data_IF_457633761077
#
_entry.id   IF_457633761077
#
_cell.length_a   1.000
_cell.length_b   1.000
_cell.length_c   1.000
_cell.angle_alpha   90.00
_cell.angle_beta   90.00
_cell.angle_gamma   90.00
#
_symmetry.space_group_name_H-M   'P 1'
#
loop_
_entity.id
_entity.type
_entity.pdbx_description
1 polymer ?
#
# COMPACT_ATOMS: atom_id res chain seq x y z
N UNK A 1 -6.97 -23.74 5.49
CA UNK A 1 -7.97 -22.62 5.34
C UNK A 1 -7.56 -21.59 5.94
N UNK A 2 -8.55 -21.51 7.71
CA UNK A 2 -8.38 -20.35 8.22
C UNK A 2 -7.32 -19.68 8.29
N UNK A 3 -5.64 -20.22 8.31
CA UNK A 3 -4.78 -19.41 7.99
C UNK A 3 -4.34 -18.16 6.80
N UNK A 4 -5.02 -18.54 5.87
CA UNK A 4 -5.07 -17.92 4.70
C UNK A 4 -6.38 -16.78 4.37
N UNK A 5 -7.15 -17.27 5.23
CA UNK A 5 -8.48 -16.37 5.09
C UNK A 5 -8.23 -15.27 6.33
N UNK A 6 -8.06 -15.60 7.78
CA UNK A 6 -7.09 -14.60 8.49
C UNK A 6 -6.09 -13.66 7.31
N UNK A 7 -5.15 -14.72 7.18
CA UNK A 7 -4.11 -13.41 6.56
C UNK A 7 -4.70 -12.60 5.76
N UNK A 8 -5.31 -13.11 5.11
CA UNK A 8 -6.54 -12.03 3.45
C UNK A 8 -7.19 -11.10 4.57
N UNK A 9 -7.56 -11.42 5.26
CA UNK A 9 -8.30 -9.92 6.35
C UNK A 9 -7.29 -8.97 6.65
N UNK A 10 -6.67 -9.25 7.34
CA UNK A 10 -5.44 -8.68 8.05
C UNK A 10 -5.15 -7.41 7.12
N UNK A 11 -4.34 -8.44 6.05
CA UNK A 11 -3.63 -7.47 4.63
C UNK A 11 -4.82 -6.51 4.44
N UNK A 12 -5.73 -6.95 4.24
CA UNK A 12 -7.21 -5.73 3.52
C UNK A 12 -6.98 -4.83 4.82
N UNK A 13 -7.20 -5.37 5.83
CA UNK A 13 -7.14 -3.95 6.77
C UNK A 13 -5.68 -3.01 6.49
N UNK A 14 -4.72 -3.43 6.56
CA UNK A 14 -3.41 -3.07 6.65
C UNK A 14 -3.27 -1.81 5.14
N UNK A 15 -4.13 -2.50 3.75
CA UNK A 15 -4.25 -1.75 2.79
C UNK A 15 -4.94 -0.50 2.49
N UNK A 16 -6.46 -0.85 3.68
CA UNK A 16 -7.38 0.40 4.15
C UNK A 16 -6.77 1.40 4.71
N UNK A 17 -6.06 1.34 5.79
CA UNK A 17 -5.06 1.99 6.62
C UNK A 17 -4.02 2.75 6.01
N UNK A 18 -3.25 2.45 4.44
CA UNK A 18 -2.06 2.74 3.78
C UNK A 18 -3.42 3.73 3.08
N UNK A 19 -4.19 3.16 2.48
CA UNK A 19 -4.89 4.31 1.69
C UNK A 19 -5.49 5.25 2.29
N UNK A 20 -5.81 5.21 3.20
CA UNK A 20 -6.28 6.74 3.95
C UNK A 20 -4.89 7.32 4.88
N UNK A 21 -3.64 6.39 4.34
CA UNK A 21 -2.57 7.53 4.84
C UNK A 21 -2.21 7.95 3.87
N UNK A 22 -2.18 7.78 2.60
CA UNK A 22 -1.91 8.34 1.38
C UNK A 22 -2.91 9.11 0.98
N UNK A 23 -4.14 8.95 1.35
CA UNK A 23 -5.08 9.95 0.92
C UNK A 23 -4.61 11.58 1.78
N UNK A 24 -4.75 11.34 3.57
CA UNK A 24 -3.93 12.08 4.22
C UNK A 24 -2.86 13.06 3.82
N UNK A 25 -1.58 12.49 2.85
CA UNK A 25 -0.67 12.70 2.30
C UNK A 25 -0.87 13.66 1.00
N UNK A 26 -2.14 13.44 0.60
CA UNK A 26 -2.31 13.83 -0.77
C UNK A 26 -3.33 15.47 -0.17
N UNK A 27 -3.88 15.39 0.46
CA UNK A 27 -4.54 16.47 1.29
C UNK A 27 -3.61 17.37 1.77
N UNK A 28 -2.41 16.99 2.33
CA UNK A 28 -1.51 18.18 3.00
C UNK A 28 -0.39 18.65 1.45
N UNK A 29 -0.42 17.42 0.71
CA UNK A 29 0.52 17.93 -0.70
C UNK A 29 -0.72 19.58 -1.95
N UNK A 30 -2.03 19.10 -0.98
CA UNK A 30 -3.01 20.26 -2.22
C UNK A 30 -2.33 21.41 -1.18
N UNK A 31 -2.10 21.58 -0.06
CA UNK A 31 -1.98 22.74 0.82
C UNK A 31 -0.47 23.26 0.42
N UNK A 32 0.64 22.36 -0.01
CA UNK A 32 1.94 23.17 0.05
C UNK A 32 1.86 24.00 -1.33
N UNK A 33 3.10 24.55 -1.07
CA UNK A 33 3.67 25.74 -2.25
C UNK A 33 3.80 25.17 -3.27
N UNK A 34 4.11 25.44 -4.62
CA UNK A 34 3.55 25.02 -5.69
C UNK A 34 4.63 24.10 -6.22
N UNK A 35 5.90 24.41 -6.13
CA UNK A 35 7.16 23.49 -6.27
C UNK A 35 7.29 22.10 -5.39
N UNK A 36 6.71 22.20 -4.50
CA UNK A 36 7.07 21.18 -3.53
C UNK A 36 5.52 20.22 -3.79
N UNK A 37 4.23 21.22 -3.93
CA UNK A 37 3.13 20.09 -4.76
C UNK A 37 3.63 18.88 -5.41
N UNK A 38 4.47 19.42 -6.69
CA UNK A 38 4.75 18.59 -7.64
C UNK A 38 5.46 17.35 -7.36
N UNK A 39 6.33 17.87 -6.63
CA UNK A 39 7.08 16.78 -6.08
C UNK A 39 6.18 15.86 -5.00
N UNK A 40 5.61 15.90 -4.18
CA UNK A 40 4.69 15.47 -3.23
C UNK A 40 3.70 14.53 -4.08
N UNK A 41 2.86 15.07 -5.07
CA UNK A 41 2.08 14.67 -5.60
C UNK A 41 2.58 13.43 -6.55
N UNK A 42 3.78 13.59 -7.25
CA UNK A 42 4.95 12.72 -7.67
C UNK A 42 4.98 11.27 -7.07
N UNK A 43 5.55 11.51 -5.95
CA UNK A 43 5.58 10.37 -4.50
C UNK A 43 4.06 9.88 -3.99
N UNK A 44 2.88 10.59 -4.03
CA UNK A 44 1.91 10.18 -3.67
C UNK A 44 0.93 9.05 -4.77
N UNK A 45 1.77 9.74 -6.02
CA UNK A 45 1.28 8.45 -6.97
C UNK A 45 1.67 7.78 -6.89
N UNK A 46 3.36 7.40 -6.91
CA UNK A 46 4.24 6.03 -6.91
C UNK A 46 3.11 5.13 -5.57
N UNK A 47 2.94 5.86 -4.35
CA UNK A 47 2.59 5.08 -3.21
C UNK A 47 1.20 4.76 -3.53
N UNK A 48 0.17 5.47 -4.68
CA UNK A 48 -0.91 4.95 -4.94
C UNK A 48 -1.28 3.67 -5.86
N UNK A 49 -0.20 3.60 -6.67
CA UNK A 49 -0.27 2.47 -7.69
C UNK A 49 0.84 1.25 -7.23
N UNK A 50 1.27 1.70 -6.38
CA UNK A 50 2.01 0.21 -5.14
C UNK A 50 0.84 -0.10 -4.03
N UNK A 51 0.14 0.52 -3.72
CA UNK A 51 -1.05 0.32 -2.85
C UNK A 51 -2.25 -0.81 -3.74
N UNK A 52 -2.40 0.08 -5.13
CA UNK A 52 -3.19 -0.81 -6.39
C UNK A 52 -2.76 -2.23 -6.51
N UNK A 53 -1.37 -2.22 -6.29
CA UNK A 53 -0.75 -3.37 -7.03
C UNK A 53 -0.45 -4.66 -5.64
N UNK A 54 -0.59 -3.96 -4.72
CA UNK A 54 -0.72 -4.81 -3.18
C UNK A 54 -2.26 -5.36 -3.29
N UNK A 55 -2.94 -4.61 -3.91
CA UNK A 55 -4.52 -4.86 -3.61
C UNK A 55 -4.68 -5.89 -4.70
N UNK A 56 -4.52 -5.46 -5.78
CA UNK A 56 -4.63 -6.75 -7.05
C UNK A 56 -4.25 -8.01 -6.71
N UNK A 57 -2.83 -8.21 -6.05
CA UNK A 57 -2.29 -9.04 -6.05
C UNK A 57 -2.86 -9.83 -4.38
N UNK A 58 -3.30 -9.24 -3.64
CA UNK A 58 -4.39 -9.84 -2.35
C UNK A 58 -5.48 -10.42 -3.20
N UNK A 59 -6.45 -10.20 -4.22
CA UNK A 59 -7.53 -10.18 -5.22
C UNK A 59 -7.02 -11.62 -5.65
N UNK A 60 -6.04 -11.74 -6.30
CA UNK A 60 -5.36 -12.95 -6.65
C UNK A 60 -5.13 -14.19 -6.09
N UNK A 61 -4.43 -13.57 -4.98
CA UNK A 61 -4.25 -14.71 -3.53
C UNK A 61 -5.75 -15.13 -3.00
N UNK A 62 -6.93 -14.25 -3.30
CA UNK A 62 -8.03 -14.69 -2.80
C UNK A 62 -8.65 -16.21 -3.78
N UNK A 63 -8.37 -15.82 -4.99
CA UNK A 63 -8.59 -16.89 -5.90
C UNK A 63 -8.01 -17.74 -6.01
N UNK A 64 -6.98 -17.91 -5.51
CA UNK A 64 -5.57 -19.06 -5.59
C UNK A 64 -6.10 -20.17 -4.73
N UNK A 65 -5.24 -20.89 -4.79
CA UNK A 65 -5.89 -22.36 -4.30
C UNK A 65 -4.64 -22.42 -2.92
N UNK A 66 -5.12 -23.71 -1.94
CA UNK A 66 -4.01 -23.92 -0.98
C UNK A 66 -2.37 -24.14 -1.55
N UNK A 67 -2.53 -24.61 -2.91
CA UNK A 67 -0.95 -24.64 -3.00
C UNK A 67 -0.12 -23.23 -3.70
N UNK A 68 -0.57 -22.51 -4.16
CA UNK A 68 0.17 -21.19 -4.23
C UNK A 68 -0.12 -19.89 -4.14
N UNK A 69 -0.78 -19.93 -2.97
CA UNK A 69 -1.49 -18.86 -1.70
C UNK A 69 -0.04 -18.51 -1.15
N UNK A 70 0.87 -19.10 -0.68
CA UNK A 70 2.28 -19.30 -0.12
C UNK A 70 3.01 -18.50 -0.53
N UNK A 71 3.61 -18.57 -1.81
CA UNK A 71 4.48 -17.19 -2.53
C UNK A 71 3.70 -16.73 -2.95
N UNK A 72 2.57 -16.14 -3.26
CA UNK A 72 2.27 -15.37 -2.98
C UNK A 72 2.00 -14.35 -2.36
N UNK A 73 1.89 -14.69 -0.74
CA UNK A 73 1.91 -14.47 0.29
C UNK A 73 3.44 -13.69 0.61
N UNK A 74 4.54 -14.22 0.16
CA UNK A 74 5.65 -14.04 0.33
C UNK A 74 5.84 -12.65 -1.07
N UNK A 75 5.13 -12.58 -1.57
CA UNK A 75 5.53 -11.53 -2.91
C UNK A 75 4.41 -10.63 -2.73
N UNK A 76 3.77 -10.42 -1.54
CA UNK A 76 2.64 -9.76 -1.16
C UNK A 76 3.31 -8.99 0.11
N UNK A 77 4.12 -9.73 1.11
CA UNK A 77 4.65 -9.20 2.19
C UNK A 77 5.80 -7.87 1.69
N UNK A 78 6.57 -8.58 0.81
CA UNK A 78 7.57 -8.26 0.29
C UNK A 78 7.17 -6.61 -0.19
N UNK A 79 5.94 -6.62 -1.36
CA UNK A 79 5.36 -5.27 -1.85
C UNK A 79 4.49 -4.49 -0.36
N UNK A 80 4.28 -4.95 0.56
CA UNK A 80 3.50 -4.37 1.37
C UNK A 80 4.69 -3.34 2.29
N UNK A 81 6.09 -4.59 2.58
CA UNK A 81 7.17 -3.85 3.11
C UNK A 81 7.53 -2.62 2.43
N UNK A 82 7.83 -2.44 1.22
CA UNK A 82 8.39 -1.81 0.28
C UNK A 82 6.84 -0.28 0.36
N UNK A 83 6.11 -0.78 0.16
CA UNK A 83 4.96 0.56 0.42
C UNK A 83 4.93 0.89 1.65
N UNK A 84 5.06 0.47 2.92
CA UNK A 84 4.99 1.21 4.08
C UNK A 84 6.85 1.73 4.90
N UNK A 85 7.64 1.39 3.86
CA UNK A 85 9.23 2.13 3.97
C UNK A 85 8.83 3.49 2.90
N UNK A 86 8.67 3.49 1.52
CA UNK A 86 7.86 4.28 0.90
C UNK A 86 6.64 5.27 1.73
N UNK A 87 5.88 5.23 2.74
CA UNK A 87 5.12 5.85 2.85
C UNK A 87 5.44 6.68 4.31
N UNK A 88 6.11 5.89 5.06
CA UNK A 88 6.93 6.76 6.49
C UNK A 88 7.76 7.09 5.91
N UNK A 89 8.40 7.15 5.00
CA UNK A 89 9.37 8.53 4.06
C UNK A 89 8.65 9.75 3.38
N UNK A 90 7.82 9.13 2.88
CA UNK A 90 6.54 10.38 2.28
C UNK A 90 6.43 11.20 3.72
N UNK A 91 5.66 10.69 4.82
CA UNK A 91 5.21 11.33 5.61
C UNK A 91 6.26 11.81 6.63
N UNK A 92 7.22 11.45 6.42
CA UNK A 92 8.51 12.31 7.47
C UNK A 92 9.00 13.54 6.46
N UNK A 93 9.17 13.30 5.26
CA UNK A 93 8.73 14.96 4.52
C UNK A 93 8.08 16.03 4.92
N UNK A 94 6.51 15.34 5.15
CA UNK A 94 5.74 16.20 5.29
C UNK A 94 6.05 16.48 7.25
N UNK A 95 6.79 16.25 7.65
CA UNK A 95 7.04 17.25 9.12
C UNK A 95 7.78 18.21 9.00
#
# INVERSE_FOLDING_TARGET
MEEKTAYQEKYEAKLKEWKAKIAQLEARADGAKADAKIEYQDQIKRLKEKEKAARSKLEEMKKAGSGAWKDLKSGLDKAGDELKSALDKAVAKFK
#
